data_IF_983180952317
#
_entry.id   IF_983180952317
#
_cell.length_a   1.000
_cell.length_b   1.000
_cell.length_c   1.000
_cell.angle_alpha   90.00
_cell.angle_beta   90.00
_cell.angle_gamma   90.00
#
_symmetry.space_group_name_H-M   'P 1'
#
loop_
_entity.id
_entity.type
_entity.pdbx_description
1 polymer ?
#
# COMPACT_ATOMS: atom_id res chain seq x y z
N UNK A 1 8.44 -4.33 5.60
CA UNK A 1 7.52 -3.77 4.58
C UNK A 1 7.35 -2.34 4.81
N UNK A 2 7.33 -1.44 5.49
CA UNK A 2 7.21 -0.01 5.31
C UNK A 2 8.47 0.22 5.08
N UNK A 3 9.59 -0.18 5.79
CA UNK A 3 11.41 0.53 5.21
C UNK A 3 11.12 0.20 3.62
N UNK A 4 10.75 -1.14 3.09
CA UNK A 4 10.60 -1.20 1.98
C UNK A 4 10.25 0.02 0.96
N UNK A 5 9.29 0.36 1.35
CA UNK A 5 8.17 1.04 0.77
C UNK A 5 8.56 2.68 0.94
N UNK A 6 8.88 3.00 1.74
CA UNK A 6 9.24 4.37 2.34
C UNK A 6 10.34 4.31 1.75
N UNK A 7 11.41 4.39 1.34
CA UNK A 7 12.72 4.28 0.82
C UNK A 7 12.46 4.49 -0.62
N UNK A 8 11.18 4.00 -0.93
CA UNK A 8 11.25 4.14 -2.74
C UNK A 8 12.25 3.31 -3.34
N UNK A 9 12.94 2.60 -2.51
CA UNK A 9 13.92 2.47 -2.44
C UNK A 9 14.16 1.06 -2.64
N UNK A 10 12.92 0.46 -3.53
CA UNK A 10 13.00 -1.07 -3.45
C UNK A 10 14.11 -1.53 -2.49
N UNK A 11 14.25 -2.77 -2.73
CA UNK A 11 15.64 -3.17 -2.56
C UNK A 11 16.78 -2.56 -2.50
N UNK A 12 17.46 -2.69 -1.71
CA UNK A 12 18.89 -1.83 -1.88
C UNK A 12 19.40 -2.19 -3.38
N UNK A 13 19.56 -2.76 -3.65
CA UNK A 13 20.43 -3.10 -4.92
C UNK A 13 19.20 -2.83 -6.25
N UNK A 14 18.29 -2.63 -6.15
CA UNK A 14 17.89 -2.33 -6.89
C UNK A 14 17.34 -0.07 -6.62
N UNK A 15 18.00 0.38 -5.87
CA UNK A 15 17.67 1.37 -5.51
C UNK A 15 18.65 2.18 -6.56
N UNK A 16 18.52 2.13 -7.70
CA UNK A 16 19.21 2.87 -9.01
C UNK A 16 17.58 3.10 -9.85
N UNK A 17 17.85 4.20 -10.43
CA UNK A 17 16.59 4.55 -11.43
C UNK A 17 16.52 3.33 -12.21
N UNK A 18 17.63 2.22 -12.54
CA UNK A 18 17.00 0.91 -13.27
C UNK A 18 16.28 0.02 -12.97
N UNK A 19 15.88 0.15 -11.86
CA UNK A 19 15.03 -0.87 -11.38
C UNK A 19 13.15 -0.86 -11.68
N UNK A 20 13.13 0.64 -12.40
CA UNK A 20 11.85 0.86 -12.98
C UNK A 20 12.01 1.96 -14.06
N UNK A 21 11.38 1.77 -15.30
CA UNK A 21 11.74 2.64 -16.49
C UNK A 21 11.08 4.06 -16.42
N UNK A 22 11.56 4.46 -17.17
CA UNK A 22 10.68 6.03 -17.05
C UNK A 22 9.39 5.93 -17.37
N UNK A 23 8.75 4.85 -18.32
CA UNK A 23 7.45 4.35 -18.38
C UNK A 23 6.42 4.77 -17.44
N UNK A 24 7.03 3.83 -16.27
CA UNK A 24 6.73 3.09 -15.03
C UNK A 24 6.67 4.03 -13.83
N UNK A 25 7.61 5.32 -14.18
CA UNK A 25 7.26 6.02 -12.98
C UNK A 25 6.30 6.68 -12.72
N UNK A 26 5.25 7.13 -13.22
CA UNK A 26 4.09 7.47 -12.89
C UNK A 26 2.99 6.39 -12.26
N UNK A 27 3.25 5.23 -12.34
CA UNK A 27 3.03 3.87 -11.41
C UNK A 27 3.51 3.90 -10.16
N UNK A 28 5.14 3.86 -10.28
CA UNK A 28 5.80 3.94 -8.87
C UNK A 28 5.45 4.80 -7.87
N UNK A 29 5.19 6.25 -8.16
CA UNK A 29 4.95 7.50 -7.80
C UNK A 29 3.17 7.37 -6.90
N UNK A 30 2.43 6.29 -8.04
CA UNK A 30 1.32 5.79 -7.48
C UNK A 30 1.31 5.24 -6.23
N UNK A 31 2.20 4.07 -6.48
CA UNK A 31 2.30 3.22 -5.20
C UNK A 31 2.35 3.73 -3.95
N UNK A 32 4.00 4.91 -4.29
CA UNK A 32 4.20 5.49 -3.00
C UNK A 32 3.40 6.02 -2.43
N UNK A 33 2.63 7.38 -2.84
CA UNK A 33 1.08 7.29 -2.33
C UNK A 33 0.14 6.35 -1.30
N UNK A 34 0.58 5.63 -2.13
CA UNK A 34 -0.26 4.16 -1.39
C UNK A 34 0.39 3.96 0.19
N UNK A 35 1.57 4.15 -0.12
CA UNK A 35 2.08 3.36 0.88
C UNK A 35 2.53 4.42 2.16
N UNK A 36 2.53 6.13 1.85
CA UNK A 36 2.28 7.04 2.71
C UNK A 36 0.87 7.01 3.78
N UNK A 37 -0.57 6.33 2.50
CA UNK A 37 -1.41 6.17 3.08
C UNK A 37 -1.61 5.20 4.24
N UNK A 38 -0.81 4.20 3.89
CA UNK A 38 -0.74 2.81 4.78
C UNK A 38 0.14 3.48 6.26
N UNK A 39 1.12 4.39 6.05
CA UNK A 39 1.71 4.45 7.12
C UNK A 39 1.22 5.47 8.04
N UNK A 40 0.03 6.25 7.41
CA UNK A 40 -0.84 7.14 7.85
C UNK A 40 -1.64 6.75 8.68
N UNK A 41 -2.08 5.37 8.42
CA UNK A 41 -3.29 4.87 8.84
C UNK A 41 -3.08 3.56 9.95
N UNK A 42 -1.47 3.00 9.68
CA UNK A 42 -0.95 2.60 10.75
C UNK A 42 -0.55 3.69 12.34
N UNK A 43 0.33 4.79 11.72
CA UNK A 43 -0.02 5.73 12.86
C UNK A 43 -1.13 5.46 13.49
N UNK A 44 -2.02 6.49 13.13
CA UNK A 44 -3.43 6.42 13.04
C UNK A 44 -4.40 5.58 14.48
N UNK A 45 -4.23 4.62 14.16
CA UNK A 45 -4.32 2.81 14.59
C UNK A 45 -3.61 2.98 16.07
N UNK A 46 -2.19 2.92 15.77
CA UNK A 46 -1.11 3.33 17.16
C UNK A 46 -1.24 4.37 18.45
N UNK A 47 -1.92 5.18 17.64
CA UNK A 47 -2.55 6.43 18.70
C UNK A 47 -3.63 5.95 19.49
N UNK A 48 -4.35 5.46 19.04
CA UNK A 48 -5.49 5.12 19.69
C UNK A 48 -5.39 4.58 21.27
N UNK A 49 -4.15 3.48 21.46
CA UNK A 49 -3.62 2.46 22.11
C UNK A 49 -4.59 1.45 22.82
N UNK A 50 -5.44 0.90 21.78
CA UNK A 50 -6.78 0.09 22.29
C UNK A 50 -6.34 -1.03 21.33
N UNK A 51 -6.39 -2.16 21.74
CA UNK A 51 -5.77 -3.76 21.53
C UNK A 51 -6.70 -4.06 20.12
N UNK A 52 -8.03 -3.82 21.15
CA UNK A 52 -9.52 -4.16 20.69
C UNK A 52 -9.78 -3.35 18.99
N UNK A 53 -9.09 -2.25 18.89
CA UNK A 53 -9.42 -1.54 18.29
C UNK A 53 -8.45 -1.69 17.12
N UNK A 54 -7.38 -2.25 17.09
CA UNK A 54 -6.21 -2.76 16.07
C UNK A 54 -6.44 -3.95 15.82
N UNK A 55 -7.05 -4.58 16.11
CA UNK A 55 -7.43 -5.77 15.75
C UNK A 55 -8.56 -6.14 15.06
N UNK A 56 -9.77 -5.02 14.92
CA UNK A 56 -10.50 -4.34 13.81
C UNK A 56 -9.95 -3.92 12.78
N UNK A 57 -9.09 -3.36 12.82
CA UNK A 57 -8.38 -2.62 11.35
C UNK A 57 -7.38 -3.24 10.94
N UNK A 58 -6.67 -4.13 11.46
CA UNK A 58 -5.75 -4.82 11.27
C UNK A 58 -5.49 -5.78 9.86
N UNK A 59 -6.79 -5.87 9.29
CA UNK A 59 -7.09 -6.77 8.09
C UNK A 59 -7.02 -5.89 7.33
N UNK A 60 -7.59 -4.68 7.50
CA UNK A 60 -7.11 -3.69 6.66
C UNK A 60 -5.53 -3.10 6.29
N UNK A 61 -5.27 -3.03 7.17
CA UNK A 61 -3.86 -2.67 6.97
C UNK A 61 -2.86 -3.60 6.21
N UNK A 62 -3.24 -5.17 6.83
CA UNK A 62 -2.76 -6.12 6.25
C UNK A 62 -2.89 -6.52 4.35
N UNK A 63 -4.48 -5.97 4.07
CA UNK A 63 -4.27 -5.68 2.76
C UNK A 63 -3.57 -4.62 2.75
N UNK A 64 -3.63 -3.34 2.56
CA UNK A 64 -2.99 -2.32 1.94
C UNK A 64 -1.44 -2.43 1.58
N UNK A 65 -1.21 -3.27 2.72
CA UNK A 65 0.29 -3.75 2.39
C UNK A 65 0.78 -4.72 1.21
N UNK A 66 0.15 -5.75 1.31
CA UNK A 66 0.01 -6.32 0.35
C UNK A 66 -0.70 -6.10 -0.66
N UNK A 67 -0.87 -5.23 -0.89
CA UNK A 67 -1.12 -4.43 -2.49
C UNK A 67 -0.26 -3.73 -2.75
N UNK A 68 0.47 -3.01 -2.04
CA UNK A 68 1.54 -2.05 -2.01
C UNK A 68 2.29 -2.99 -2.91
N UNK A 69 2.96 -4.36 -1.89
CA UNK A 69 4.11 -4.38 -2.62
C UNK A 69 3.76 -5.56 -3.61
N UNK A 70 2.44 -6.10 -3.83
CA UNK A 70 2.22 -6.75 -4.85
C UNK A 70 2.61 -5.51 -6.15
N UNK A 71 2.34 -4.65 -6.28
CA UNK A 71 2.21 -3.35 -7.55
C UNK A 71 3.32 -3.19 -7.42
N UNK A 72 4.17 -3.03 -6.53
CA UNK A 72 5.41 -2.53 -6.78
C UNK A 72 6.28 -4.17 -7.19
N UNK A 73 6.45 -5.69 -6.60
CA UNK A 73 6.76 -6.52 -7.41
C UNK A 73 6.23 -6.29 -9.09
N UNK A 74 5.02 -6.12 -9.92
CA UNK A 74 3.99 -6.46 -10.77
C UNK A 74 5.27 -5.02 -12.06
N UNK A 75 5.73 -4.03 -11.03
CA UNK A 75 6.30 -2.98 -11.69
C UNK A 75 7.57 -3.39 -11.74
N UNK A 76 7.97 -3.64 -11.07
CA UNK A 76 9.54 -4.52 -11.56
C UNK A 76 9.74 -5.45 -12.16
N UNK A 77 8.76 -6.62 -12.16
CA UNK A 77 8.62 -7.21 -13.66
C UNK A 77 8.05 -6.54 -14.86
N UNK A 78 7.14 -5.70 -14.80
CA UNK A 78 7.32 -4.74 -16.05
C UNK A 78 8.42 -3.78 -16.98
N UNK A 79 9.24 -3.27 -15.63
CA UNK A 79 10.45 -2.98 -16.12
C UNK A 79 11.62 -3.98 -16.44
N UNK A 80 11.48 -4.90 -16.71
CA UNK A 80 12.09 -6.31 -17.06
C UNK A 80 11.76 -6.83 -17.87
N UNK A 81 10.44 -6.91 -18.51
CA UNK A 81 9.98 -7.33 -19.56
C UNK A 81 8.30 -6.46 -19.81
N UNK A 82 8.73 -5.53 -20.11
CA UNK A 82 7.24 -4.47 -20.30
C UNK A 82 6.54 -5.34 -21.57
N UNK A 83 6.84 -5.67 -22.32
CA UNK A 83 5.87 -6.26 -23.17
C UNK A 83 5.02 -7.36 -22.76
N UNK A 84 5.47 -8.38 -21.73
CA UNK A 84 4.47 -9.22 -21.03
C UNK A 84 3.85 -7.91 -19.72
N UNK A 85 4.44 -7.38 -19.03
CA UNK A 85 4.10 -7.19 -17.76
C UNK A 85 3.50 -5.61 -17.81
N UNK A 86 4.06 -4.25 -18.78
CA UNK A 86 3.51 -3.34 -18.80
C UNK A 86 1.88 -2.79 -18.59
N UNK A 87 1.00 -3.79 -19.36
CA UNK A 87 -0.62 -3.58 -19.36
C UNK A 87 -1.20 -4.44 -18.14
N UNK A 88 -0.37 -5.12 -17.45
CA UNK A 88 -0.79 -5.68 -16.42
C UNK A 88 -0.75 -5.20 -15.21
N UNK A 89 0.65 -4.52 -14.91
CA UNK A 89 1.12 -3.40 -14.00
C UNK A 89 0.11 -2.61 -13.62
N UNK A 90 0.04 -1.40 -15.37
CA UNK A 90 -0.96 -0.50 -15.26
C UNK A 90 -2.11 -0.60 -14.69
N UNK A 91 -2.77 -1.63 -15.18
CA UNK A 91 -4.04 -2.02 -14.62
C UNK A 91 -4.18 -2.65 -13.66
N UNK A 92 -3.34 -3.82 -12.80
CA UNK A 92 -3.68 -3.66 -11.41
C UNK A 92 -2.59 -2.78 -10.29
N UNK A 93 -2.01 -1.76 -10.84
CA UNK A 93 -1.99 -0.80 -9.93
C UNK A 93 -3.26 0.32 -9.56
N UNK A 94 -4.01 0.77 -10.90
CA UNK A 94 -5.06 1.19 -10.63
C UNK A 94 -6.02 0.80 -10.14
N UNK A 95 -6.38 -0.81 -9.75
CA UNK A 95 -7.16 -1.51 -9.16
C UNK A 95 -7.00 -1.30 -7.62
N UNK A 96 -5.59 -1.66 -6.98
CA UNK A 96 -5.32 -1.95 -5.81
C UNK A 96 -5.16 -0.41 -5.71
N UNK A 97 -5.10 0.91 -5.97
CA UNK A 97 -5.10 2.35 -5.60
C UNK A 97 -6.56 2.40 -4.62
N UNK A 98 -7.46 2.01 -5.62
CA UNK A 98 -8.73 1.88 -5.20
C UNK A 98 -9.25 1.47 -3.62
N UNK A 99 -8.73 0.26 -3.96
CA UNK A 99 -8.49 -0.71 -2.95
C UNK A 99 -7.99 0.05 -1.76
N UNK A 100 -6.24 0.46 -1.47
CA UNK A 100 -6.25 0.74 -0.74
C UNK A 100 -6.83 2.41 -0.06
N UNK A 101 -7.27 2.66 -1.02
CA UNK A 101 -8.41 3.99 -0.83
C UNK A 101 -9.37 3.84 0.07
N UNK A 102 -9.86 2.36 -0.17
CA UNK A 102 -11.53 2.21 0.43
C UNK A 102 -10.62 1.53 1.60
N UNK A 103 -9.55 0.81 1.71
CA UNK A 103 -9.42 0.62 3.42
C UNK A 103 -8.78 1.89 4.09
N UNK A 104 -8.17 2.88 3.49
CA UNK A 104 -7.51 3.55 4.19
C UNK A 104 -9.13 4.38 4.86
N UNK A 105 -9.93 5.12 4.24
CA UNK A 105 -10.85 5.29 4.24
C UNK A 105 -12.04 4.88 5.81
N UNK A 106 -12.03 3.46 5.76
CA UNK A 106 -12.35 2.64 6.74
C UNK A 106 -11.46 2.95 7.99
N UNK A 107 -10.16 2.98 7.92
CA UNK A 107 -9.49 2.94 8.64
C UNK A 107 -9.51 4.65 9.81
N UNK A 108 -9.37 4.98 8.55
CA UNK A 108 -8.91 6.73 9.18
C UNK A 108 -10.52 7.33 9.53
N UNK A 109 -11.84 6.86 9.68
CA UNK A 109 -12.80 7.27 10.35
C UNK A 109 -13.27 6.47 11.19
N UNK A 110 -12.71 5.48 11.41
CA UNK A 110 -13.32 4.43 12.37
C UNK A 110 -12.38 5.07 13.48
N UNK A 111 -13.36 4.74 14.73
CA UNK A 111 -12.81 5.19 16.37
C UNK A 111 -12.97 4.11 17.16
N UNK A 112 -12.51 3.88 18.35
CA UNK A 112 -12.62 3.01 19.46
C UNK A 112 -14.44 2.97 20.14
N UNK A 113 -15.01 4.14 20.29
CA UNK A 113 -16.32 3.67 20.29
C UNK A 113 -17.23 2.69 19.25
N UNK A 114 -16.66 2.81 18.15
CA UNK A 114 -17.11 2.09 16.59
C UNK A 114 -17.10 0.38 17.29
N UNK A 115 -16.31 -0.09 17.92
CA UNK A 115 -16.14 -1.31 18.63
C UNK A 115 -17.76 -1.86 19.28
N UNK A 116 -18.07 -0.71 20.11
CA UNK A 116 -19.76 -0.54 21.14
C UNK A 116 -20.67 -1.73 20.05
N UNK A 117 -20.38 -1.31 18.86
CA UNK A 117 -21.67 -1.89 17.52
C UNK A 117 -21.45 -3.22 16.89
N UNK A 118 -19.91 -3.59 17.52
CA UNK A 118 -19.81 -4.83 16.58
C UNK A 118 -19.60 -5.72 18.15
N UNK A 119 -20.05 -5.23 19.22
CA UNK A 119 -20.48 -6.11 20.18
C UNK A 119 -21.50 -6.51 20.31
N UNK A 120 -22.26 -5.88 20.17
CA UNK A 120 -24.00 -6.32 20.12
C UNK A 120 -24.32 -6.94 19.40
#
# INVERSE_FOLDING_TARGET
>A
IAGMLQAGEAPANVGTEDWCSAELLPLKERVAKMAEKYNEAVAYVNEQKNDEFKDLCIRHLYEMAADCIMALLLIGDASKAPELFKKSARVYTRYVASEVERHYDFVMSATPADLDDYRK
#
